data_IF_560238823627
#
_entry.id   IF_560238823627
#
_cell.length_a   1.000
_cell.length_b   1.000
_cell.length_c   1.000
_cell.angle_alpha   90.00
_cell.angle_beta   90.00
_cell.angle_gamma   90.00
#
_symmetry.space_group_name_H-M   'P 1'
#
loop_
_entity.id
_entity.type
_entity.pdbx_description
1 polymer ?
#
# COMPACT_ATOMS: atom_id res chain seq x y z
N UNK A 1 -17.45 11.89 -23.25
CA UNK A 1 -17.15 12.47 -24.53
C UNK A 1 -15.89 12.45 -24.52
N UNK A 2 -16.01 11.38 -25.60
CA UNK A 2 -14.01 10.73 -25.61
C UNK A 2 -14.27 10.96 -27.90
N UNK A 3 -14.92 12.01 -28.27
CA UNK A 3 -15.42 11.61 -29.99
C UNK A 3 -14.54 13.33 -30.18
N UNK A 4 -13.31 13.63 -29.81
CA UNK A 4 -12.46 14.83 -30.89
C UNK A 4 -11.30 14.64 -29.91
N UNK A 5 -10.58 13.73 -30.66
CA UNK A 5 -8.90 13.70 -30.75
C UNK A 5 -8.30 14.00 -29.24
N UNK A 6 -9.08 14.11 -28.36
CA UNK A 6 -7.66 14.11 -26.97
C UNK A 6 -6.64 13.28 -26.81
N UNK A 7 -5.83 13.87 -27.08
CA UNK A 7 -4.32 12.84 -26.85
C UNK A 7 -4.60 12.66 -25.44
N UNK A 8 -4.78 11.43 -24.92
CA UNK A 8 -4.49 10.64 -24.43
C UNK A 8 -3.77 10.34 -23.24
N UNK A 9 -2.49 10.67 -23.85
CA UNK A 9 -1.28 10.93 -22.90
C UNK A 9 -0.48 12.36 -22.56
N UNK A 10 -2.30 13.16 -22.74
CA UNK A 10 -1.53 14.97 -22.32
C UNK A 10 -0.80 14.76 -21.35
N UNK A 11 0.82 15.84 -21.14
CA UNK A 11 0.88 16.10 -19.47
C UNK A 11 0.59 17.19 -18.84
N UNK A 12 0.40 16.81 -17.50
CA UNK A 12 0.18 18.57 -16.96
C UNK A 12 1.39 19.10 -16.87
N UNK A 13 1.47 20.23 -15.52
CA UNK A 13 3.19 20.74 -15.47
C UNK A 13 3.77 19.86 -14.79
N UNK A 14 3.11 18.89 -13.94
CA UNK A 14 4.00 17.54 -13.03
C UNK A 14 4.21 16.72 -13.96
N UNK A 15 4.15 16.87 -15.09
CA UNK A 15 4.41 15.74 -16.10
C UNK A 15 3.75 14.11 -15.90
N UNK A 16 2.07 14.24 -15.34
CA UNK A 16 1.56 13.63 -14.97
C UNK A 16 0.14 13.26 -16.48
N UNK A 17 0.02 12.22 -16.81
CA UNK A 17 -1.00 11.67 -17.72
C UNK A 17 -2.39 11.47 -17.36
N UNK A 18 -3.43 11.57 -18.13
CA UNK A 18 -4.81 11.53 -17.66
C UNK A 18 -4.38 9.68 -16.83
N UNK A 19 -3.92 8.98 -16.91
CA UNK A 19 -3.84 7.84 -16.26
C UNK A 19 -2.92 7.54 -14.99
N UNK A 20 -2.23 8.78 -14.63
CA UNK A 20 -1.35 8.84 -13.42
C UNK A 20 -2.57 9.33 -12.88
N UNK A 21 -3.76 10.47 -13.01
CA UNK A 21 -4.59 10.90 -12.44
C UNK A 21 -5.69 9.91 -11.74
N UNK A 22 -5.86 9.42 -12.92
CA UNK A 22 -6.93 8.19 -12.55
C UNK A 22 -6.10 6.98 -11.71
N UNK A 23 -5.16 6.63 -11.91
CA UNK A 23 -4.31 5.47 -10.92
C UNK A 23 -4.30 6.04 -9.14
N UNK A 24 -4.61 7.45 -8.93
CA UNK A 24 -4.53 7.77 -7.60
C UNK A 24 -5.92 8.27 -6.89
N UNK A 25 -6.76 7.66 -7.65
CA UNK A 25 -7.99 8.11 -7.39
C UNK A 25 -9.14 6.99 -7.07
N UNK A 26 -9.42 6.70 -5.96
CA UNK A 26 -10.48 5.79 -5.79
C UNK A 26 -11.91 5.27 -6.57
N UNK A 27 -12.55 6.25 -6.91
CA UNK A 27 -13.57 6.70 -7.97
C UNK A 27 -13.25 6.31 -9.53
N UNK A 28 -11.88 6.69 -9.85
CA UNK A 28 -11.69 6.67 -11.37
C UNK A 28 -11.19 5.38 -11.44
N UNK A 29 -11.59 4.53 -12.17
CA UNK A 29 -10.80 3.04 -12.91
C UNK A 29 -10.03 3.35 -14.63
N UNK A 30 -8.68 2.74 -14.22
CA UNK A 30 -7.69 2.79 -15.06
C UNK A 30 -8.21 2.51 -16.75
N UNK A 31 -9.32 1.88 -16.56
CA UNK A 31 -9.50 1.11 -17.58
C UNK A 31 -9.89 1.39 -18.49
N UNK A 32 -10.60 2.24 -18.82
CA UNK A 32 -11.44 3.17 -19.78
C UNK A 32 -10.17 3.96 -20.59
N UNK A 33 -9.19 4.55 -19.48
CA UNK A 33 -8.01 5.15 -20.56
C UNK A 33 -6.63 3.86 -21.06
N UNK A 34 -7.06 3.04 -20.15
CA UNK A 34 -6.33 2.09 -20.97
C UNK A 34 -6.38 1.18 -22.48
N UNK A 35 -7.92 0.90 -22.28
CA UNK A 35 -9.09 0.04 -23.49
C UNK A 35 -8.60 1.69 -24.70
N UNK A 36 -8.43 2.88 -24.48
CA UNK A 36 -7.96 3.87 -24.95
C UNK A 36 -6.52 4.17 -25.61
N UNK A 37 -5.88 3.50 -25.09
CA UNK A 37 -4.10 3.18 -25.99
C UNK A 37 -4.05 4.42 -25.03
N UNK A 38 -4.13 4.29 -23.70
CA UNK A 38 -3.18 5.16 -22.50
C UNK A 38 -1.77 4.66 -22.30
N UNK A 39 -0.58 5.03 -22.10
CA UNK A 39 0.54 4.56 -21.97
C UNK A 39 0.83 4.30 -20.36
N UNK A 40 0.65 3.21 -20.23
CA UNK A 40 0.91 2.64 -19.23
C UNK A 40 2.17 2.23 -18.60
N UNK A 41 3.46 2.79 -19.46
CA UNK A 41 4.56 2.69 -18.96
C UNK A 41 4.81 4.77 -18.65
N UNK A 42 4.21 5.67 -19.31
CA UNK A 42 4.38 6.51 -18.85
C UNK A 42 5.05 6.72 -17.04
N UNK A 43 5.99 8.16 -17.28
CA UNK A 43 6.38 8.37 -16.42
C UNK A 43 6.40 10.42 -16.05
N UNK A 44 6.24 10.71 -14.51
CA UNK A 44 5.93 11.98 -14.39
C UNK A 44 7.01 12.52 -14.48
N UNK A 45 7.11 13.64 -14.20
CA UNK A 45 8.37 14.51 -13.79
C UNK A 45 9.53 14.08 -12.72
N UNK A 46 8.81 13.94 -11.55
CA UNK A 46 9.68 12.86 -10.19
C UNK A 46 10.09 11.69 -10.76
N UNK A 47 9.73 10.88 -11.92
CA UNK A 47 10.03 9.57 -12.60
C UNK A 47 9.25 8.34 -11.71
N UNK A 48 8.24 9.06 -11.68
CA UNK A 48 7.15 8.22 -11.08
C UNK A 48 6.24 7.22 -12.16
N UNK A 49 6.16 6.36 -12.23
CA UNK A 49 5.71 5.63 -12.98
C UNK A 49 3.85 5.40 -12.75
N UNK A 50 3.26 5.58 -13.22
CA UNK A 50 1.88 5.01 -12.86
C UNK A 50 1.14 4.19 -12.13
N UNK A 51 1.69 2.90 -12.13
CA UNK A 51 1.81 1.73 -11.00
C UNK A 51 2.54 2.66 -9.72
N UNK A 52 3.70 3.17 -9.57
CA UNK A 52 4.16 3.94 -8.18
C UNK A 52 3.10 5.21 -7.63
N UNK A 53 2.61 5.72 -8.78
CA UNK A 53 1.51 6.57 -8.23
C UNK A 53 -0.01 5.49 -7.67
N UNK A 54 0.02 3.99 -8.17
CA UNK A 54 -1.37 3.54 -7.52
C UNK A 54 -1.23 3.30 -6.60
N UNK A 55 -0.07 3.01 -6.00
CA UNK A 55 0.52 2.06 -4.78
C UNK A 55 -0.36 2.60 -3.52
N UNK A 56 -1.44 3.20 -3.21
CA UNK A 56 -2.43 3.82 -2.15
C UNK A 56 -3.86 2.76 -2.41
N UNK A 57 -3.60 2.44 -3.98
CA UNK A 57 -4.62 1.97 -4.74
C UNK A 57 -4.79 0.82 -5.17
N UNK A 58 -5.01 -0.59 -4.21
CA UNK A 58 -4.79 -2.01 -4.62
C UNK A 58 -5.25 -2.27 -5.78
N UNK A 59 -6.62 -2.11 -5.88
CA UNK A 59 -7.33 -2.56 -7.23
C UNK A 59 -7.13 -1.79 -8.27
N UNK A 60 -6.47 -0.51 -8.92
CA UNK A 60 -6.19 0.25 -9.42
C UNK A 60 -4.52 -0.39 -10.02
N UNK A 61 -4.04 -0.47 -8.70
CA UNK A 61 -2.62 -1.00 -9.49
C UNK A 61 -2.72 -2.76 -9.70
N UNK A 62 -3.64 -3.16 -9.31
CA UNK A 62 -3.51 -4.37 -10.17
C UNK A 62 -3.84 -4.32 -11.55
N UNK A 63 -4.92 -3.86 -11.84
CA UNK A 63 -5.30 -3.19 -13.11
C UNK A 63 -4.19 -2.80 -13.67
N UNK A 64 -3.66 -2.10 -13.66
CA UNK A 64 -2.66 -1.41 -14.27
C UNK A 64 -1.19 -2.52 -14.39
N UNK A 65 -0.98 -3.18 -13.57
CA UNK A 65 0.01 -4.19 -13.59
C UNK A 65 -0.83 -5.70 -14.68
N UNK A 66 -1.93 -5.67 -14.58
CA UNK A 66 -2.19 -6.34 -15.63
C UNK A 66 -2.57 -6.07 -17.05
N UNK A 67 -2.20 -4.59 -17.38
CA UNK A 67 -1.67 -3.84 -18.44
C UNK A 67 -0.46 -3.95 -18.83
N UNK A 68 0.42 -4.53 -18.31
CA UNK A 68 1.80 -4.57 -18.26
C UNK A 68 2.82 -3.59 -17.33
N UNK A 69 1.84 -2.59 -16.28
CA UNK A 69 2.76 -1.60 -15.79
C UNK A 69 4.06 -2.54 -14.68
N UNK A 70 5.27 -1.94 -14.63
CA UNK A 70 6.20 -2.51 -13.84
C UNK A 70 5.58 -1.85 -12.49
N UNK A 71 5.71 -2.58 -11.51
CA UNK A 71 5.10 -2.31 -9.92
C UNK A 71 6.67 -1.70 -9.00
N UNK A 72 7.51 -2.27 -9.67
CA UNK A 72 8.60 -2.40 -9.23
C UNK A 72 9.80 -0.53 -9.95
N UNK A 73 9.09 0.03 -10.69
CA UNK A 73 9.83 1.10 -10.66
C UNK A 73 10.77 1.76 -10.06
N UNK A 74 11.54 2.88 -10.18
CA UNK A 74 12.10 3.58 -9.44
C UNK A 74 11.55 4.99 -9.46
N UNK A 75 11.27 5.67 -8.71
CA UNK A 75 11.07 7.33 -8.77
C UNK A 75 12.75 7.85 -9.09
N UNK A 76 12.79 8.86 -9.34
CA UNK A 76 14.26 9.68 -9.64
C UNK A 76 14.99 10.12 -8.17
N UNK A 77 14.21 10.06 -7.27
CA UNK A 77 14.99 9.99 -6.06
C UNK A 77 15.70 8.29 -5.56
N UNK A 78 14.97 7.39 -6.16
CA UNK A 78 15.90 5.65 -6.42
C UNK A 78 14.46 4.86 -5.71
N UNK A 79 13.80 5.49 -4.84
CA UNK A 79 13.15 4.76 -4.19
C UNK A 79 11.85 4.10 -4.78
N UNK A 80 11.21 3.06 -4.03
CA UNK A 80 9.90 2.29 -5.02
C UNK A 80 9.34 2.24 -3.88
N UNK A 81 7.98 2.20 -4.77
CA UNK A 81 6.46 2.37 -3.67
C UNK A 81 6.04 1.94 -2.64
N UNK A 82 6.30 0.58 -2.36
CA UNK A 82 6.36 -0.13 -1.47
C UNK A 82 6.71 0.63 0.01
N UNK A 83 7.92 1.43 0.19
CA UNK A 83 8.35 2.12 1.79
C UNK A 83 7.46 3.26 1.88
N UNK A 84 6.98 4.12 0.93
CA UNK A 84 6.27 5.19 1.04
C UNK A 84 5.16 5.37 1.42
N UNK A 85 4.39 3.39 0.68
CA UNK A 85 2.84 3.32 1.56
C UNK A 85 3.38 2.82 2.99
N UNK A 86 4.56 2.16 3.43
CA UNK A 86 4.49 2.30 4.58
C UNK A 86 4.62 2.92 5.68
N UNK A 87 5.21 4.41 5.25
CA UNK A 87 5.67 5.28 6.03
C UNK A 87 3.93 6.03 6.29
N UNK A 88 3.33 5.55 5.19
CA UNK A 88 1.95 6.61 5.37
C UNK A 88 1.11 5.61 5.80
N UNK A 89 0.87 4.68 5.86
CA UNK A 89 0.25 3.79 6.83
C UNK A 89 -0.33 3.90 7.96
N UNK A 90 -1.20 4.20 8.02
CA UNK A 90 -2.68 3.91 9.49
C UNK A 90 -3.41 2.66 9.68
N UNK A 91 -4.19 2.42 10.80
CA UNK A 91 -4.60 1.36 11.33
C UNK A 91 -5.86 1.17 10.55
N UNK A 92 -6.95 2.35 9.79
CA UNK A 92 -7.69 1.97 8.86
C UNK A 92 -7.01 1.86 7.32
N UNK A 93 -6.32 1.24 7.77
CA UNK A 93 -5.69 0.87 5.84
C UNK A 93 -4.95 -0.58 6.43
N UNK A 94 -5.01 -1.22 7.00
CA UNK A 94 -4.30 -2.46 7.57
C UNK A 94 -4.44 -3.39 6.22
N UNK A 95 -6.05 -3.49 5.72
CA UNK A 95 -5.64 -4.17 4.80
C UNK A 95 -5.13 -3.63 3.49
N UNK A 96 -5.75 -2.58 2.97
CA UNK A 96 -5.45 -1.92 1.87
C UNK A 96 -3.98 -2.26 1.41
N UNK A 97 -2.73 -2.10 2.90
CA UNK A 97 -1.65 -2.56 2.94
C UNK A 97 -1.11 -3.81 2.66
N UNK A 98 -1.73 -4.44 3.68
CA UNK A 98 -1.41 -6.27 3.51
C UNK A 98 -1.65 -6.49 1.71
N UNK A 99 -2.46 -6.01 0.83
CA UNK A 99 -2.77 -6.62 0.00
C UNK A 99 -1.26 -5.45 -1.36
N UNK A 100 -1.33 -4.22 -0.94
CA UNK A 100 -0.47 -3.84 -1.55
C UNK A 100 1.04 -4.45 -1.52
N UNK A 101 1.13 -5.17 -0.48
CA UNK A 101 2.80 -5.85 0.23
C UNK A 101 2.09 -6.78 -0.84
N UNK A 102 1.29 -7.46 -1.20
CA UNK A 102 1.12 -8.66 -2.01
C UNK A 102 1.83 -8.13 -3.50
N UNK A 103 1.61 -7.15 -4.02
CA UNK A 103 1.56 -7.22 -5.20
C UNK A 103 2.99 -6.19 -5.36
N UNK A 104 3.39 -5.89 -4.20
CA UNK A 104 4.65 -5.90 -4.60
C UNK A 104 6.04 -6.62 -3.62
N UNK A 105 5.75 -7.95 -3.76
CA UNK A 105 6.43 -8.75 -2.89
C UNK A 105 7.66 -8.91 -3.40
N UNK A 106 8.05 -8.97 -4.84
CA UNK A 106 9.18 -8.95 -5.19
C UNK A 106 10.14 -7.27 -5.28
N UNK A 107 9.63 -6.39 -3.91
CA UNK A 107 10.47 -5.43 -4.16
C UNK A 107 11.93 -5.85 -2.93
N UNK A 108 13.13 -5.41 -4.08
CA UNK A 108 14.33 -5.71 -2.92
C UNK A 108 14.49 -4.13 -2.32
N UNK A 109 14.84 -5.15 -1.03
CA UNK A 109 14.88 -4.01 0.25
C UNK A 109 16.24 -3.58 0.34
N UNK A 110 16.67 -2.85 0.37
CA UNK A 110 17.66 -2.44 1.02
C UNK A 110 17.50 -2.62 2.67
N UNK A 111 19.25 -3.05 3.45
CA UNK A 111 19.22 -3.32 5.07
C UNK A 111 18.46 -2.37 5.91
N UNK A 112 18.48 -1.36 5.07
CA UNK A 112 17.78 0.37 6.23
C UNK A 112 16.23 0.38 5.48
N UNK A 113 15.95 -0.43 4.72
CA UNK A 113 14.65 -0.13 4.14
C UNK A 113 14.01 -0.67 4.87
N UNK A 114 14.63 -2.37 4.64
CA UNK A 114 14.27 -3.30 5.60
C UNK A 114 14.11 -3.11 7.05
N UNK A 115 14.76 -2.66 7.71
CA UNK A 115 14.59 -1.88 9.14
C UNK A 115 13.79 -1.24 9.31
N UNK A 116 13.70 -0.12 8.85
CA UNK A 116 12.50 0.75 8.46
C UNK A 116 11.15 0.67 8.49
N UNK A 117 11.26 -0.15 7.56
CA UNK A 117 9.74 -1.27 7.12
C UNK A 117 9.45 -2.10 8.86
N UNK A 118 10.28 -2.84 9.20
CA UNK A 118 9.75 -3.67 10.84
C UNK A 118 9.54 -2.89 11.51
N UNK A 119 10.06 -1.78 11.73
CA UNK A 119 9.76 -0.75 12.41
C UNK A 119 8.52 0.04 12.02
N UNK A 120 7.83 0.37 11.03
CA UNK A 120 6.62 0.98 11.08
C UNK A 120 5.50 0.23 11.17
N UNK A 121 5.77 -1.32 10.71
CA UNK A 121 4.65 -2.53 10.97
C UNK A 121 4.64 -2.50 12.37
N UNK A 122 5.65 -2.54 13.21
CA UNK A 122 5.44 -2.60 15.05
C UNK A 122 4.90 -1.62 15.27
N UNK A 123 5.24 -0.41 15.00
CA UNK A 123 4.41 0.89 15.45
C UNK A 123 2.64 0.64 14.85
N UNK A 124 2.89 0.46 13.88
CA UNK A 124 1.02 0.28 13.23
C UNK A 124 0.47 -0.74 14.16
N UNK A 125 0.95 -1.61 14.31
CA UNK A 125 0.29 -2.78 15.37
C UNK A 125 0.07 -2.41 16.67
N UNK A 126 0.65 -1.58 17.59
CA UNK A 126 1.05 -1.10 18.60
C UNK A 126 -0.64 -0.28 18.50
N UNK A 127 -0.33 0.62 17.35
CA UNK A 127 -1.94 1.62 17.42
C UNK A 127 -2.81 1.24 17.37
N UNK A 128 -2.99 0.10 16.41
CA UNK A 128 -4.24 -1.02 15.72
C UNK A 128 -4.55 -1.98 17.49
N UNK A 129 -3.46 -2.13 18.39
CA UNK A 129 -4.14 -2.56 19.89
C UNK A 129 -4.51 -2.00 20.45
N UNK A 130 -4.32 -0.55 20.68
CA UNK A 130 -4.44 0.32 21.38
C UNK A 130 -6.12 1.07 21.29
N UNK A 131 -6.51 1.08 19.44
CA UNK A 131 -7.62 1.37 19.53
C UNK A 131 -8.44 0.12 19.00
N UNK A 132 -7.89 -0.68 18.91
CA UNK A 132 -8.78 -2.32 18.99
C UNK A 132 -10.22 -2.56 19.49
N UNK A 133 -10.22 -1.97 20.32
CA UNK A 133 -11.97 -1.99 21.29
C UNK A 133 -13.10 -1.28 20.61
N UNK A 134 -12.21 -0.25 19.95
CA UNK A 134 -13.15 0.90 19.44
C UNK A 134 -13.03 0.53 17.29
N UNK A 135 -12.48 -0.83 17.26
CA UNK A 135 -12.58 -0.62 15.48
C UNK A 135 -13.49 -1.21 15.54
N UNK A 136 -13.77 -1.52 13.70
CA UNK A 136 -14.79 -1.80 13.94
C UNK A 136 -15.43 -3.25 13.97
N UNK A 137 -15.98 -3.68 14.30
CA UNK A 137 -16.46 -4.94 14.55
C UNK A 137 -16.42 -6.06 13.69
N UNK A 138 -17.07 -5.79 12.11
CA UNK A 138 -16.93 -6.27 11.48
C UNK A 138 -15.59 -6.94 10.40
N UNK A 139 -14.56 -5.65 11.04
CA UNK A 139 -13.53 -5.61 10.61
C UNK A 139 -12.19 -5.73 10.99
N UNK A 140 -12.61 -5.68 12.67
CA UNK A 140 -11.17 -5.73 13.30
C UNK A 140 -10.42 -7.31 12.88
N UNK A 141 -11.01 -8.48 13.12
CA UNK A 141 -10.63 -9.85 12.79
C UNK A 141 -9.47 -9.63 11.54
N UNK A 142 -10.11 -9.35 10.28
CA UNK A 142 -9.36 -9.10 9.10
C UNK A 142 -7.81 -8.29 9.16
N UNK A 143 -8.31 -7.37 10.21
CA UNK A 143 -7.45 -6.12 9.88
C UNK A 143 -6.20 -7.09 10.90
N UNK A 144 -6.57 -7.45 12.13
CA UNK A 144 -5.56 -8.55 13.19
C UNK A 144 -4.91 -9.59 12.16
N UNK A 145 -5.60 -10.42 11.51
CA UNK A 145 -5.00 -11.27 10.58
C UNK A 145 -4.31 -10.72 9.47
N UNK A 146 -4.15 -9.38 9.31
CA UNK A 146 -3.27 -8.53 7.79
C UNK A 146 -2.10 -8.42 8.79
N UNK A 147 -2.27 -7.26 10.04
CA UNK A 147 -0.85 -7.57 10.73
C UNK A 147 -0.27 -8.73 11.30
N UNK A 148 -0.98 -10.09 11.66
CA UNK A 148 -0.08 -11.10 11.74
C UNK A 148 0.52 -11.23 10.44
N UNK A 149 -0.28 -11.69 9.11
CA UNK A 149 0.63 -11.59 7.80
C UNK A 149 1.54 -10.71 8.00
N UNK A 150 1.41 -9.15 7.68
CA UNK A 150 2.26 -8.32 8.00
C UNK A 150 3.86 -8.41 8.47
N UNK A 151 3.54 -8.87 9.96
CA UNK A 151 4.29 -9.26 10.88
C UNK A 151 5.81 -10.33 10.20
N UNK A 152 4.73 -11.20 9.90
CA UNK A 152 5.52 -12.81 9.25
C UNK A 152 6.61 -12.24 8.21
N UNK A 153 5.65 -11.33 7.14
CA UNK A 153 6.13 -11.24 5.88
C UNK A 153 7.66 -10.37 5.60
N UNK A 154 7.50 -9.38 6.99
CA UNK A 154 8.52 -9.09 7.38
C UNK A 154 9.59 -9.47 8.18
N UNK A 155 9.16 -10.69 8.65
CA UNK A 155 9.77 -11.73 9.31
C UNK A 155 10.11 -10.81 11.02
N UNK A 156 9.45 -10.57 11.36
CA UNK A 156 9.34 -9.85 12.86
C UNK A 156 9.16 -10.54 13.86
N UNK A 157 10.07 -10.61 14.56
CA UNK A 157 10.45 -11.86 15.70
C UNK A 157 8.99 -11.37 16.47
N UNK A 158 8.26 -12.59 17.49
CA UNK A 158 6.94 -12.55 17.89
C UNK A 158 7.22 -11.35 19.32
N UNK A 159 8.60 -11.75 19.78
CA UNK A 159 8.50 -10.57 20.93
C UNK A 159 8.37 -9.48 20.96
N UNK A 160 8.45 -8.70 19.65
CA UNK A 160 8.63 -7.38 19.38
C UNK A 160 6.96 -7.04 18.57
N UNK A 161 6.02 -8.31 18.33
CA UNK A 161 5.34 -8.06 17.98
C UNK A 161 3.59 -7.62 19.15
N UNK A 162 2.90 -6.31 18.52
CA UNK A 162 2.01 -6.08 19.40
C UNK A 162 1.17 -7.09 19.66
N UNK A 163 0.84 -7.33 20.95
CA UNK A 163 -0.07 -8.69 21.52
C UNK A 163 -1.19 -7.70 21.78
N UNK A 164 -2.81 -8.23 21.37
CA UNK A 164 -3.80 -7.61 22.72
C UNK A 164 -3.31 -8.35 24.28
N UNK A 165 -3.54 -7.24 24.63
CA UNK A 165 -3.57 -7.16 26.30
C UNK A 165 -4.10 -8.52 26.84
N UNK A 166 -3.56 -9.45 27.36
CA UNK A 166 -4.34 -10.49 28.08
C UNK A 166 -5.18 -9.68 29.30
N UNK A 167 -6.49 -9.08 28.92
CA UNK A 167 -7.28 -8.80 29.82
C UNK A 167 -7.37 -9.65 30.98
N UNK A 168 -7.07 -9.30 31.90
CA UNK A 168 -7.45 -10.33 33.08
C UNK A 168 -8.49 -10.55 33.21
N UNK A 169 -9.11 -11.98 33.19
CA UNK A 169 -10.75 -12.05 32.97
C UNK A 169 -11.47 -12.10 34.31
N UNK A 170 -10.19 -11.07 35.47
CA UNK A 170 -10.85 -11.45 37.03
C UNK A 170 -10.19 -12.90 37.34
N UNK A 171 -9.88 -13.81 36.56
CA UNK A 171 -10.05 -15.28 37.19
C UNK A 171 -8.86 -15.88 36.78
N UNK A 172 -8.47 -15.63 36.35
CA UNK A 172 -6.87 -16.03 36.03
C UNK A 172 -5.37 -15.79 37.17
N UNK A 173 -4.84 -16.20 37.44
CA UNK A 173 -3.90 -16.07 38.46
C UNK A 173 -2.39 -15.64 38.18
N UNK A 174 -2.73 -14.21 38.57
CA UNK A 174 -0.95 -12.94 37.88
C UNK A 174 -0.25 -14.03 38.86
N UNK A 175 1.18 -14.95 37.73
CA UNK A 175 1.96 -15.66 38.13
C UNK A 175 2.57 -14.02 38.47
N UNK A 176 3.56 -14.34 39.48
CA UNK A 176 4.72 -13.21 40.30
C UNK A 176 6.03 -13.55 39.70
#
# INVERSE_FOLDING_TARGET
>A
MLEQGADINVRDTEGNTPLHVHSRDWNLSPDLLLRCGADVHAVNNDGESVAYGAAFFPENLTKLIDAGADPFSRANDGSTALPRVLRSADTGQISELAEITVLLTETEFTEEELQEAQELIIRLGEKFEDIREAYNEESVDDAAQNMIWLYNRFEIPEELRASTPQRHDGISRIEL
#
